data_IF_809014796891
#
_entry.id   IF_809014796891
#
_cell.length_a   1.000
_cell.length_b   1.000
_cell.length_c   1.000
_cell.angle_alpha   90.00
_cell.angle_beta   90.00
_cell.angle_gamma   90.00
#
_symmetry.space_group_name_H-M   'P 1'
#
loop_
_entity.id
_entity.type
_entity.pdbx_description
1 polymer ?
#
# COMPACT_ATOMS: atom_id res chain seq x y z
N UNK A 1 37.96 -9.61 -9.98
CA UNK A 1 37.40 -9.91 -8.70
C UNK A 1 37.56 -8.86 -7.60
N UNK A 2 36.79 -8.20 -7.17
CA UNK A 2 35.87 -9.61 -6.39
C UNK A 2 34.34 -8.31 -6.39
N UNK A 3 34.10 -7.58 -7.43
CA UNK A 3 32.36 -7.12 -7.19
C UNK A 3 31.24 -8.19 -6.66
N UNK A 4 31.41 -9.00 -7.53
CA UNK A 4 30.14 -10.00 -7.14
C UNK A 4 30.18 -10.14 -5.43
N UNK A 5 31.59 -10.81 -4.81
CA UNK A 5 31.55 -10.90 -3.37
C UNK A 5 30.89 -10.32 -2.78
N UNK A 6 31.37 -8.66 -3.21
CA UNK A 6 30.85 -8.02 -1.82
C UNK A 6 29.53 -7.45 -2.08
N UNK A 7 28.95 -7.60 -3.22
CA UNK A 7 27.34 -7.46 -3.32
C UNK A 7 26.62 -8.54 -2.60
N UNK A 8 27.17 -9.99 -2.81
CA UNK A 8 26.36 -11.45 -2.33
C UNK A 8 26.50 -10.87 -0.67
N UNK A 9 27.73 -10.58 -0.42
CA UNK A 9 27.70 -10.33 1.00
C UNK A 9 26.80 -9.47 1.62
N UNK A 10 26.43 -8.29 1.18
CA UNK A 10 25.75 -6.97 1.67
C UNK A 10 24.04 -8.05 1.59
N UNK A 11 24.05 -8.64 0.23
CA UNK A 11 22.64 -9.15 -0.22
C UNK A 11 22.15 -9.90 1.20
N UNK A 12 23.60 -10.87 1.32
CA UNK A 12 23.40 -11.55 2.91
C UNK A 12 23.23 -10.94 4.00
N UNK A 13 23.68 -9.99 4.36
CA UNK A 13 23.25 -9.34 5.54
C UNK A 13 21.99 -8.66 5.79
N UNK A 14 21.63 -8.16 3.70
CA UNK A 14 20.27 -7.59 4.56
C UNK A 14 19.29 -8.74 4.41
N UNK A 15 19.43 -9.57 3.84
CA UNK A 15 18.21 -10.82 4.26
C UNK A 15 18.25 -11.40 5.78
N UNK A 16 19.66 -11.43 6.66
CA UNK A 16 19.83 -11.48 7.85
C UNK A 16 18.88 -10.41 8.79
N UNK A 17 19.18 -9.29 8.44
CA UNK A 17 18.52 -8.21 8.81
C UNK A 17 17.01 -8.37 8.92
N UNK A 18 16.62 -8.62 7.56
CA UNK A 18 14.95 -8.82 6.85
C UNK A 18 14.53 -9.77 7.83
N UNK A 19 15.06 -11.01 8.24
CA UNK A 19 14.52 -11.89 9.19
C UNK A 19 14.19 -11.77 10.52
N UNK A 20 15.90 -10.83 10.66
CA UNK A 20 15.69 -10.55 12.14
C UNK A 20 14.40 -9.40 12.54
N UNK A 21 14.24 -8.57 11.46
CA UNK A 21 13.20 -7.76 11.81
C UNK A 21 11.73 -8.47 11.53
N UNK A 22 10.95 -9.69 10.75
CA UNK A 22 10.22 -10.17 10.59
C UNK A 22 9.78 -11.01 12.11
N UNK A 23 11.12 -11.72 12.68
CA UNK A 23 10.62 -12.17 13.97
C UNK A 23 10.31 -11.28 15.16
N UNK A 24 10.73 -10.31 15.35
CA UNK A 24 10.43 -8.91 16.24
C UNK A 24 9.14 -8.29 15.88
N UNK A 25 8.54 -8.21 14.87
CA UNK A 25 7.22 -7.75 14.19
C UNK A 25 6.32 -8.88 14.49
N UNK A 26 6.80 -10.23 14.20
CA UNK A 26 6.01 -11.41 14.81
C UNK A 26 5.37 -11.14 15.74
N UNK A 27 6.85 -11.44 16.84
CA UNK A 27 6.61 -11.70 18.18
C UNK A 27 5.76 -10.38 18.92
N UNK A 28 5.87 -9.04 18.44
CA UNK A 28 4.79 -7.78 18.82
C UNK A 28 3.94 -8.28 18.73
N UNK A 29 3.57 -8.83 16.88
CA UNK A 29 2.11 -8.85 16.88
C UNK A 29 1.71 -10.05 17.52
N UNK A 30 1.92 -10.75 18.21
CA UNK A 30 1.26 -12.03 19.03
C UNK A 30 1.25 -11.63 20.25
N UNK A 31 1.92 -10.57 20.88
CA UNK A 31 2.19 -10.21 22.28
C UNK A 31 0.58 -9.17 22.10
N UNK A 32 0.90 -8.33 20.64
CA UNK A 32 -0.57 -7.16 20.65
C UNK A 32 -1.99 -8.25 20.57
N UNK A 33 -1.78 -8.97 19.64
CA UNK A 33 -3.13 -10.33 19.63
C UNK A 33 -3.50 -10.94 21.05
N UNK A 34 -2.46 -11.17 21.65
CA UNK A 34 -3.09 -11.82 23.21
C UNK A 34 -3.77 -11.05 24.14
N UNK A 35 -3.46 -9.82 23.97
CA UNK A 35 -3.65 -8.82 24.93
C UNK A 35 -5.20 -8.06 24.07
N UNK A 36 -5.02 -7.62 23.12
CA UNK A 36 -6.33 -7.04 22.72
C UNK A 36 -7.13 -8.11 21.84
N UNK A 37 -6.99 -9.39 21.17
CA UNK A 37 -7.44 -10.34 20.69
C UNK A 37 -7.37 -9.77 18.74
N UNK A 38 -7.67 -10.84 18.54
CA UNK A 38 -8.01 -10.37 16.91
C UNK A 38 -9.17 -9.86 16.56
N UNK A 39 -9.09 -9.11 15.80
CA UNK A 39 -10.47 -8.67 15.27
C UNK A 39 -10.17 -9.22 13.68
N UNK A 40 -10.86 -9.70 13.39
CA UNK A 40 -11.34 -10.41 11.81
C UNK A 40 -11.59 -9.26 11.11
N UNK A 41 -11.34 -8.98 10.24
CA UNK A 41 -12.06 -7.88 9.00
C UNK A 41 -12.80 -8.74 8.29
N UNK A 42 -14.36 -8.58 8.67
CA UNK A 42 -15.27 -9.18 7.76
C UNK A 42 -15.21 -8.02 6.44
N UNK A 43 -15.91 -8.53 5.27
CA UNK A 43 -16.18 -7.69 4.06
C UNK A 43 -17.40 -7.01 4.50
N UNK A 44 -17.66 -5.64 5.16
CA UNK A 44 -19.04 -5.44 5.42
C UNK A 44 -19.92 -5.29 4.20
N UNK A 45 -19.00 -4.72 2.75
CA UNK A 45 -20.16 -4.74 1.81
C UNK A 45 -19.14 -4.68 0.23
N UNK A 46 -19.37 -4.65 -1.06
CA UNK A 46 -18.82 -4.30 -1.82
C UNK A 46 -19.75 -3.59 -2.81
N UNK A 47 -18.95 -2.35 -3.04
CA UNK A 47 -19.28 -1.24 -3.96
C UNK A 47 -19.12 -1.41 -4.89
N UNK A 48 -19.24 -0.82 -5.97
CA UNK A 48 -18.75 -0.41 -7.14
C UNK A 48 -19.23 1.15 -7.61
N UNK A 49 -18.25 1.68 -7.76
CA UNK A 49 -18.48 3.03 -8.35
C UNK A 49 -17.85 2.96 -9.86
N UNK A 50 -18.56 4.01 -10.86
CA UNK A 50 -18.44 4.39 -12.00
C UNK A 50 -17.68 5.95 -12.10
N UNK A 51 -16.66 5.66 -12.34
CA UNK A 51 -15.84 7.11 -12.95
C UNK A 51 -16.45 7.60 -14.43
N UNK A 52 -15.74 8.99 -14.51
CA UNK A 52 -16.06 9.49 -15.97
C UNK A 52 -14.83 8.80 -16.61
N UNK A 53 -13.82 8.50 -16.04
CA UNK A 53 -12.15 8.27 -16.69
C UNK A 53 -11.94 7.19 -15.90
N UNK A 54 -11.35 6.36 -17.12
CA UNK A 54 -10.32 5.22 -16.65
C UNK A 54 -9.47 5.24 -15.30
N UNK A 55 -9.57 5.05 -14.62
CA UNK A 55 -8.31 5.11 -13.71
C UNK A 55 -8.09 3.80 -12.59
N UNK A 56 -7.15 3.92 -11.65
CA UNK A 56 -6.82 3.19 -10.93
C UNK A 56 -6.98 3.59 -9.44
N UNK A 57 -7.86 3.37 -8.99
CA UNK A 57 -8.05 3.08 -7.25
C UNK A 57 -6.91 3.23 -6.38
N UNK A 58 -6.71 4.46 -5.83
CA UNK A 58 -5.24 4.76 -4.87
C UNK A 58 -5.79 5.15 -3.75
N UNK A 59 -6.49 6.51 -3.08
CA UNK A 59 -6.86 5.57 -1.93
C UNK A 59 -8.69 6.13 -1.64
N UNK A 60 -9.27 6.53 -0.84
CA UNK A 60 -10.89 6.95 -0.37
C UNK A 60 -10.78 7.19 0.81
N UNK A 61 -10.78 8.41 1.25
CA UNK A 61 -11.43 9.04 2.33
C UNK A 61 -12.32 9.91 2.86
N UNK A 62 -13.24 9.53 3.76
CA UNK A 62 -14.91 10.17 3.86
C UNK A 62 -14.26 11.63 4.77
N UNK A 63 -14.91 12.71 4.37
CA UNK A 63 -15.06 13.93 4.72
C UNK A 63 -16.20 14.10 4.84
N UNK A 64 -16.97 14.03 5.94
CA UNK A 64 -18.20 14.85 6.67
C UNK A 64 -19.11 13.38 5.86
N UNK A 65 -20.15 14.32 4.67
CA UNK A 65 -20.93 13.33 4.56
C UNK A 65 -20.59 12.91 2.61
N UNK A 66 -19.35 13.72 2.70
CA UNK A 66 -18.48 13.38 1.10
C UNK A 66 -17.60 12.03 1.10
N UNK A 67 -17.21 11.26 0.13
CA UNK A 67 -16.01 10.42 0.18
C UNK A 67 -14.66 11.16 -1.07
N UNK A 68 -13.97 11.35 -1.02
CA UNK A 68 -12.90 12.16 -1.41
C UNK A 68 -11.99 10.48 -1.91
N UNK A 69 -12.38 10.44 -3.43
CA UNK A 69 -11.64 9.04 -4.24
C UNK A 69 -10.75 9.67 -4.86
N UNK A 70 -9.23 9.25 -4.02
CA UNK A 70 -8.45 9.44 -5.08
C UNK A 70 -7.74 8.73 -5.63
N UNK A 71 -7.80 8.82 -7.13
CA UNK A 71 -7.51 7.75 -8.09
C UNK A 71 -5.82 8.43 -9.40
N UNK A 72 -5.29 7.89 -9.88
CA UNK A 72 -4.57 7.98 -11.16
C UNK A 72 -5.58 7.66 -12.09
N UNK A 73 -5.73 9.06 -12.62
CA UNK A 73 -6.58 9.07 -14.05
C UNK A 73 -5.48 9.02 -15.34
N UNK A 74 -5.89 8.08 -16.65
CA UNK A 74 -5.22 7.87 -17.15
C UNK A 74 -5.90 8.52 -18.49
N UNK A 75 -5.40 9.82 -18.84
CA UNK A 75 -5.97 10.86 -19.89
C UNK A 75 -5.51 10.94 -21.22
N UNK A 76 -5.97 9.95 -21.69
CA UNK A 76 -5.27 9.13 -23.38
C UNK A 76 -4.35 10.55 -23.91
N UNK A 77 -5.57 10.92 -24.85
CA UNK A 77 -4.29 11.79 -26.10
C UNK A 77 -3.60 13.32 -25.58
N UNK A 78 -4.36 13.82 -24.30
CA UNK A 78 -3.49 14.71 -23.58
C UNK A 78 -2.31 14.98 -23.01
N UNK A 79 -1.46 15.46 -23.89
CA UNK A 79 -0.26 16.07 -23.06
C UNK A 79 -0.05 16.36 -21.88
N UNK A 80 -0.86 16.86 -21.41
CA UNK A 80 -0.89 17.74 -19.91
C UNK A 80 -2.19 17.57 -19.12
N UNK A 81 -1.63 17.30 -17.68
CA UNK A 81 -2.73 17.07 -17.15
C UNK A 81 -3.00 18.96 -16.14
N UNK A 82 -4.66 19.09 -16.62
CA UNK A 82 -5.21 20.18 -15.75
C UNK A 82 -5.51 20.22 -14.68
N UNK A 83 -5.34 21.03 -13.89
CA UNK A 83 -6.20 21.21 -12.75
C UNK A 83 -8.28 20.60 -12.73
N UNK A 84 -8.99 20.77 -13.52
CA UNK A 84 -9.80 20.54 -14.04
C UNK A 84 -9.63 19.27 -14.58
N UNK A 85 -8.79 18.62 -14.69
CA UNK A 85 -8.97 17.24 -15.16
C UNK A 85 -8.31 16.09 -14.19
N UNK A 86 -8.43 16.61 -12.30
CA UNK A 86 -8.25 15.72 -11.54
C UNK A 86 -8.61 16.23 -9.75
N UNK A 87 -9.29 17.84 -10.30
CA UNK A 87 -10.57 18.01 -9.40
C UNK A 87 -11.65 18.82 -10.01
#
# INVERSE_FOLDING_TARGET
>A
MDLSGSLDLLRKRLAGLAGTLRERSETLNQQRLAVYGRVEPRLAARLSARTEHNCLARDLVRVGDCLLFGYNVHIGLKQQTQVEDVF
#
